data_IF_139431654080
#
_entry.id   IF_139431654080
#
_cell.length_a   1.000
_cell.length_b   1.000
_cell.length_c   1.000
_cell.angle_alpha   90.00
_cell.angle_beta   90.00
_cell.angle_gamma   90.00
#
_symmetry.space_group_name_H-M   'P 1'
#
loop_
_entity.id
_entity.type
_entity.pdbx_description
1 polymer ?
#
# COMPACT_ATOMS: atom_id res chain seq x y z
N UNK A 1 -1.53 38.22 59.42
CA UNK A 1 -2.33 37.24 58.56
C UNK A 1 -2.49 37.47 57.29
N UNK A 2 -2.40 37.30 56.31
CA UNK A 2 -3.29 37.11 55.08
C UNK A 2 -1.95 36.27 54.20
N UNK A 3 -2.44 35.42 53.20
CA UNK A 3 -1.44 34.47 52.56
C UNK A 3 -1.07 35.14 50.92
N UNK A 4 0.07 34.86 50.32
CA UNK A 4 0.54 34.96 49.51
C UNK A 4 0.00 33.94 48.75
N UNK A 5 -0.77 34.04 47.32
CA UNK A 5 -0.88 33.16 46.20
C UNK A 5 -0.45 33.35 45.16
N UNK A 6 0.67 32.56 44.60
CA UNK A 6 1.46 32.90 43.55
C UNK A 6 0.65 32.73 42.48
N UNK A 7 0.35 33.72 41.35
CA UNK A 7 -0.04 33.63 40.22
C UNK A 7 0.58 32.83 38.95
N UNK A 8 -0.04 31.38 38.51
CA UNK A 8 -0.24 30.67 37.95
C UNK A 8 -0.03 31.73 36.69
N UNK A 9 1.15 31.06 35.68
CA UNK A 9 0.70 31.66 33.79
C UNK A 9 -0.12 30.17 33.32
N UNK A 10 -1.01 31.22 32.47
CA UNK A 10 -1.57 30.30 31.33
C UNK A 10 -0.26 30.41 30.32
N UNK A 11 0.55 29.37 30.31
CA UNK A 11 1.68 28.83 29.48
C UNK A 11 0.53 28.22 28.11
N UNK A 12 0.25 28.40 27.38
CA UNK A 12 -0.36 27.75 26.06
C UNK A 12 0.33 25.89 25.85
N UNK A 13 -0.38 25.01 26.23
CA UNK A 13 -0.01 23.74 26.50
C UNK A 13 -0.12 23.03 24.98
N UNK A 14 0.84 23.60 24.23
CA UNK A 14 0.84 22.86 22.94
C UNK A 14 1.67 21.75 23.52
N UNK A 15 0.82 20.34 23.21
CA UNK A 15 0.94 19.20 22.93
C UNK A 15 2.55 18.61 22.01
N UNK A 16 3.83 18.89 22.21
CA UNK A 16 4.82 18.49 21.88
C UNK A 16 4.99 16.82 22.03
N UNK A 17 4.02 16.41 21.22
CA UNK A 17 4.50 14.67 21.25
C UNK A 17 5.94 14.83 20.88
N UNK A 18 7.25 13.73 21.60
CA UNK A 18 8.41 13.96 20.96
C UNK A 18 8.27 13.18 19.72
N UNK A 19 8.32 13.93 18.96
CA UNK A 19 9.48 13.54 17.68
C UNK A 19 10.61 13.07 17.11
N UNK A 20 11.09 12.93 18.48
CA UNK A 20 12.63 12.98 18.75
C UNK A 20 13.33 11.20 18.64
N UNK A 21 12.30 10.19 18.49
CA UNK A 21 12.28 8.73 18.36
C UNK A 21 13.22 9.26 16.48
N UNK A 22 14.26 8.66 16.87
CA UNK A 22 14.76 8.63 15.05
C UNK A 22 14.39 7.25 14.46
N UNK A 23 13.01 7.32 14.06
CA UNK A 23 12.66 6.24 13.13
C UNK A 23 13.97 5.86 12.15
N UNK A 24 14.48 4.47 12.19
CA UNK A 24 15.00 3.60 11.53
C UNK A 24 14.21 2.99 10.68
N UNK A 25 13.32 3.68 9.83
CA UNK A 25 12.56 3.26 8.83
C UNK A 25 12.90 3.66 7.87
N UNK A 26 13.03 3.24 6.42
CA UNK A 26 13.93 3.64 4.98
C UNK A 26 12.86 4.65 4.44
N UNK A 27 13.38 6.12 4.76
CA UNK A 27 12.53 7.17 3.83
C UNK A 27 13.04 7.00 2.39
N UNK A 28 11.15 7.20 1.60
CA UNK A 28 11.07 7.53 0.71
C UNK A 28 10.72 8.90 -0.08
N UNK A 29 11.81 9.93 -0.58
CA UNK A 29 11.91 10.78 -1.37
C UNK A 29 10.77 11.41 -2.11
N UNK A 30 10.14 12.05 -1.97
CA UNK A 30 9.16 12.40 -3.24
C UNK A 30 10.21 14.21 -4.29
N UNK A 31 10.26 13.78 -5.30
CA UNK A 31 11.59 14.98 -5.85
C UNK A 31 10.67 15.14 -7.21
N UNK A 32 10.27 16.92 -7.24
CA UNK A 32 10.29 16.88 -9.04
C UNK A 32 10.17 18.21 -8.88
N UNK A 33 9.63 19.36 -10.16
CA UNK A 33 9.52 20.46 -10.27
C UNK A 33 7.68 20.81 -8.98
N UNK A 34 7.59 22.22 -9.92
CA UNK A 34 5.60 22.31 -9.21
C UNK A 34 4.92 21.74 -10.22
N UNK A 35 3.77 21.62 -9.79
CA UNK A 35 2.66 20.68 -10.86
C UNK A 35 3.24 19.28 -11.45
N UNK A 36 4.39 18.70 -11.13
CA UNK A 36 4.64 17.84 -11.88
C UNK A 36 3.71 16.63 -11.38
N UNK A 37 3.26 16.56 -10.49
CA UNK A 37 2.32 15.36 -10.18
C UNK A 37 2.96 14.95 -8.98
N UNK A 38 4.08 14.95 -8.01
CA UNK A 38 4.20 13.96 -6.84
C UNK A 38 2.97 14.47 -5.62
N UNK A 39 2.41 14.87 -5.30
CA UNK A 39 1.00 15.10 -4.40
C UNK A 39 -0.35 14.40 -5.16
N UNK A 40 -0.51 14.16 -6.48
CA UNK A 40 -1.41 13.60 -6.92
C UNK A 40 -0.95 11.93 -7.12
N UNK A 41 0.44 11.58 -7.20
CA UNK A 41 1.00 9.99 -7.09
C UNK A 41 0.84 9.68 -5.93
N UNK A 42 1.06 10.54 -4.54
CA UNK A 42 1.16 9.92 -3.12
C UNK A 42 -0.18 9.47 -2.78
N UNK A 43 -1.19 10.44 -3.01
CA UNK A 43 -2.99 10.27 -2.62
C UNK A 43 -3.52 8.97 -3.92
N UNK A 44 -3.28 8.92 -4.30
CA UNK A 44 -3.10 7.37 -5.90
C UNK A 44 -2.75 6.45 -5.01
N UNK A 45 -1.85 6.63 -4.85
CA UNK A 45 -0.78 5.17 -4.41
C UNK A 45 -1.43 4.97 -3.32
N UNK A 46 -0.94 5.41 -2.10
CA UNK A 46 -1.35 5.79 -0.23
C UNK A 46 -2.59 5.75 0.10
N UNK A 47 -3.22 6.75 -0.49
CA UNK A 47 -4.40 7.51 -0.30
C UNK A 47 -6.03 6.57 -0.78
N UNK A 48 -5.62 5.57 -1.66
CA UNK A 48 -6.59 5.20 -2.62
C UNK A 48 -7.40 6.45 -3.36
N UNK A 49 -6.99 7.28 -3.54
CA UNK A 49 -7.91 8.55 -4.10
C UNK A 49 -7.80 8.19 -5.28
N UNK A 50 -9.23 8.80 -6.08
CA UNK A 50 -9.11 7.64 -7.61
C UNK A 50 -8.36 9.11 -8.48
N UNK A 51 -8.00 8.38 -9.82
CA UNK A 51 -6.76 10.22 -10.39
C UNK A 51 -7.91 11.27 -10.74
N UNK A 52 -9.10 11.48 -11.12
CA UNK A 52 -9.95 12.12 -11.63
C UNK A 52 -10.02 13.31 -10.35
N UNK A 53 -10.48 12.95 -9.27
CA UNK A 53 -10.23 13.95 -7.78
C UNK A 53 -8.85 14.67 -7.25
N UNK A 54 -7.47 14.24 -8.27
CA UNK A 54 -6.20 14.52 -8.18
C UNK A 54 -6.36 16.08 -8.78
N UNK A 55 -7.35 16.51 -9.53
CA UNK A 55 -7.21 17.50 -10.15
C UNK A 55 -7.80 18.62 -9.29
N UNK A 56 -8.35 18.03 -8.48
CA UNK A 56 -8.77 19.46 -7.10
C UNK A 56 -7.54 19.83 -6.13
N UNK A 57 -6.09 19.14 -6.21
CA UNK A 57 -5.55 19.12 -4.99
C UNK A 57 -5.05 20.50 -5.03
N UNK A 58 -4.88 20.91 -4.01
CA UNK A 58 -3.76 22.29 -4.19
C UNK A 58 -2.22 21.95 -3.63
N UNK A 59 -1.51 22.91 -4.87
CA UNK A 59 0.15 23.23 -4.28
C UNK A 59 0.44 23.08 -2.93
N UNK A 60 1.21 21.97 -2.80
CA UNK A 60 1.45 21.70 -1.67
C UNK A 60 2.50 22.60 -1.55
N UNK A 61 2.41 23.77 -0.52
CA UNK A 61 3.40 24.94 0.33
C UNK A 61 3.88 24.45 1.28
N UNK A 62 4.53 23.50 1.96
CA UNK A 62 5.00 22.71 2.96
C UNK A 62 5.35 21.28 2.85
N UNK A 63 6.23 20.70 3.66
CA UNK A 63 7.10 19.41 3.20
C UNK A 63 5.63 18.40 4.38
N UNK A 64 5.13 17.82 3.39
CA UNK A 64 4.06 16.22 3.76
C UNK A 64 4.87 15.22 4.31
N UNK A 65 5.01 14.90 5.53
CA UNK A 65 5.58 13.42 5.73
C UNK A 65 3.98 12.77 6.28
N UNK A 66 4.05 11.46 5.36
CA UNK A 66 3.39 10.33 5.83
C UNK A 66 4.41 9.22 6.36
N UNK A 67 3.85 9.05 7.23
CA UNK A 67 4.17 7.26 7.55
C UNK A 67 3.29 5.94 7.24
N UNK A 68 3.80 5.45 6.17
CA UNK A 68 3.26 4.64 5.87
C UNK A 68 3.67 3.19 6.81
N UNK A 69 2.83 3.14 7.58
CA UNK A 69 3.22 2.06 8.96
C UNK A 69 1.79 1.00 8.20
N UNK A 70 2.31 -0.12 7.47
CA UNK A 70 1.08 -1.06 6.56
C UNK A 70 2.17 -2.40 6.37
N UNK A 71 1.79 -3.36 7.37
CA UNK A 71 2.57 -4.89 7.93
C UNK A 71 4.22 -4.99 7.20
N UNK A 72 4.58 -4.63 6.14
CA UNK A 72 6.03 -5.33 5.68
C UNK A 72 6.94 -4.31 5.67
N UNK A 73 6.41 -3.08 5.36
CA UNK A 73 7.80 -2.04 5.41
C UNK A 73 7.48 -0.84 6.16
N UNK A 74 7.97 -0.45 7.38
CA UNK A 74 7.35 0.92 7.69
C UNK A 74 8.03 1.75 7.21
N UNK A 75 7.66 2.78 6.26
CA UNK A 75 8.60 3.71 5.31
C UNK A 75 7.75 4.98 5.61
N UNK A 76 8.20 6.04 5.40
CA UNK A 76 8.43 7.54 5.64
C UNK A 76 8.49 8.06 3.80
N UNK A 77 7.17 8.75 3.30
CA UNK A 77 7.16 8.93 2.20
C UNK A 77 6.94 10.96 2.53
N UNK A 78 7.84 11.56 2.37
CA UNK A 78 8.38 12.93 2.42
C UNK A 78 8.17 13.65 0.90
N UNK A 79 6.76 13.93 0.81
CA UNK A 79 6.42 15.45 -0.52
C UNK A 79 6.79 16.62 -0.27
N UNK A 80 8.53 16.93 -0.87
CA UNK A 80 8.54 18.19 -0.71
C UNK A 80 7.66 19.36 -2.23
N UNK A 81 7.63 20.62 -1.68
CA UNK A 81 7.15 21.37 -2.16
C UNK A 81 8.69 21.73 -3.49
N UNK A 82 8.24 21.70 -4.98
CA UNK A 82 8.19 21.48 -6.17
C UNK A 82 9.33 23.39 -5.94
N UNK A 83 9.12 24.69 -4.95
CA UNK A 83 10.06 25.59 -4.56
C UNK A 83 10.65 25.39 -3.65
N UNK A 84 10.86 24.57 -3.04
CA UNK A 84 12.18 24.62 -2.03
C UNK A 84 13.54 24.61 -2.38
N UNK A 85 14.39 26.03 -1.78
CA UNK A 85 15.46 25.13 -2.71
C UNK A 85 16.62 24.37 -1.76
N UNK A 86 17.59 23.52 -1.92
CA UNK A 86 18.14 22.93 -0.56
C UNK A 86 19.40 23.11 -0.14
N UNK A 87 19.05 24.49 -0.29
CA UNK A 87 20.31 25.53 0.23
C UNK A 87 20.30 26.52 0.80
N UNK A 88 18.97 26.55 1.48
CA UNK A 88 18.31 27.71 2.93
C UNK A 88 19.04 27.06 4.05
N UNK A 89 19.99 27.80 4.47
CA UNK A 89 20.33 27.36 6.30
C UNK A 89 19.23 26.66 6.89
N UNK A 90 17.91 26.58 6.80
CA UNK A 90 16.96 26.26 7.35
C UNK A 90 16.68 24.16 7.70
N UNK A 91 17.32 23.68 6.33
CA UNK A 91 17.01 22.22 6.15
C UNK A 91 18.05 21.78 6.31
N UNK A 92 18.64 20.72 7.10
CA UNK A 92 20.04 20.40 7.43
C UNK A 92 19.81 18.94 6.53
N UNK A 93 20.76 19.01 5.12
CA UNK A 93 20.72 17.88 4.20
C UNK A 93 21.07 16.64 4.60
N UNK A 94 21.84 16.62 5.89
CA UNK A 94 22.25 15.41 6.26
C UNK A 94 21.54 15.01 7.35
N UNK A 95 20.39 15.30 8.12
CA UNK A 95 19.43 15.11 8.64
C UNK A 95 18.33 14.33 7.14
N UNK A 96 17.94 14.64 6.05
CA UNK A 96 16.99 14.51 5.70
C UNK A 96 17.62 13.55 4.46
N UNK A 97 18.89 13.38 3.55
CA UNK A 97 19.19 12.43 2.75
C UNK A 97 20.06 11.46 3.63
N UNK A 98 20.51 11.59 5.07
CA UNK A 98 21.13 10.56 6.05
C UNK A 98 20.34 8.89 5.89
N UNK A 99 18.89 9.01 5.80
CA UNK A 99 18.42 8.26 6.16
C UNK A 99 17.10 8.06 5.28
N UNK A 100 17.67 8.33 3.71
CA UNK A 100 16.47 8.04 2.80
C UNK A 100 17.26 6.97 2.35
N UNK A 101 16.56 5.49 1.44
CA UNK A 101 16.81 4.67 0.72
C UNK A 101 16.77 4.35 -0.69
N UNK A 102 15.58 5.52 -1.23
CA UNK A 102 15.42 5.98 -2.53
C UNK A 102 15.05 7.32 -2.30
N UNK A 103 15.57 8.20 -3.25
CA UNK A 103 15.12 9.08 -3.82
C UNK A 103 14.38 9.29 -5.38
N UNK A 104 13.02 9.51 -5.29
CA UNK A 104 12.38 9.68 -6.90
C UNK A 104 12.02 10.66 -7.12
N UNK A 105 12.35 11.02 -8.36
CA UNK A 105 12.16 12.37 -9.05
C UNK A 105 10.93 11.98 -10.01
N UNK A 106 10.31 12.71 -10.24
CA UNK A 106 8.94 13.27 -10.68
C UNK A 106 9.19 14.23 -12.37
N UNK A 107 9.37 14.09 -13.33
CA UNK A 107 9.52 14.72 -14.21
C UNK A 107 8.22 14.70 -15.00
N UNK A 108 7.54 15.76 -15.02
CA UNK A 108 6.43 16.22 -16.52
C UNK A 108 7.19 15.72 -17.59
N UNK A 109 6.40 14.89 -18.57
CA UNK A 109 6.86 14.56 -20.25
C UNK A 109 6.12 15.52 -20.69
N UNK A 110 4.92 15.53 -20.24
CA UNK A 110 4.08 17.12 -21.25
C UNK A 110 4.55 18.54 -21.18
N UNK A 111 5.59 18.83 -20.13
CA UNK A 111 6.60 20.49 -20.00
C UNK A 111 8.00 20.20 -20.77
N UNK A 112 8.58 21.23 -20.36
CA UNK A 112 9.27 21.48 -21.13
C UNK A 112 10.72 20.60 -19.73
N UNK A 113 10.99 19.48 -19.48
CA UNK A 113 11.52 18.99 -18.74
C UNK A 113 13.20 19.60 -18.37
N UNK A 114 13.21 20.65 -19.55
CA UNK A 114 15.08 21.34 -19.45
C UNK A 114 15.34 21.73 -17.64
N UNK A 115 14.29 22.21 -17.78
CA UNK A 115 14.39 22.91 -15.93
C UNK A 115 14.59 21.60 -15.07
N UNK A 116 13.49 20.25 -15.22
CA UNK A 116 13.61 19.47 -14.47
C UNK A 116 14.82 18.52 -14.61
N UNK A 117 15.46 18.51 -15.73
CA UNK A 117 17.36 17.79 -15.63
C UNK A 117 18.15 18.27 -15.36
N UNK A 118 17.95 20.00 -15.15
CA UNK A 118 19.05 20.52 -14.50
C UNK A 118 18.72 19.91 -12.64
N UNK A 119 17.59 20.65 -12.76
CA UNK A 119 17.36 20.60 -11.03
C UNK A 119 17.37 18.72 -10.51
N UNK A 120 17.38 17.99 -11.37
CA UNK A 120 17.34 16.09 -10.88
C UNK A 120 18.73 16.23 -11.17
N UNK A 121 20.29 16.46 -11.82
CA UNK A 121 21.28 16.84 -11.64
C UNK A 121 22.03 17.46 -10.23
N UNK A 122 21.56 18.18 -9.74
CA UNK A 122 22.23 19.12 -8.66
C UNK A 122 21.50 18.43 -7.65
N UNK A 123 20.19 17.81 -7.60
CA UNK A 123 19.58 16.97 -6.44
C UNK A 123 20.23 15.78 -6.21
N UNK A 124 20.87 14.79 -7.44
CA UNK A 124 21.33 13.76 -7.41
C UNK A 124 22.71 14.35 -6.54
N UNK A 125 23.65 14.55 -7.50
CA UNK A 125 24.81 14.97 -6.89
C UNK A 125 24.68 15.73 -5.20
N UNK A 126 23.98 16.24 -4.72
CA UNK A 126 23.97 16.63 -2.95
C UNK A 126 23.75 15.13 -2.19
N UNK A 127 22.82 14.66 -2.98
CA UNK A 127 22.38 13.70 -2.20
C UNK A 127 23.43 12.56 -2.20
N UNK A 128 23.63 12.20 -3.12
CA UNK A 128 25.08 11.02 -3.37
C UNK A 128 26.04 11.77 -2.24
N UNK A 129 26.41 13.06 -2.12
CA UNK A 129 27.56 13.12 -1.27
C UNK A 129 27.10 13.14 0.12
N UNK A 130 26.11 13.04 0.39
CA UNK A 130 25.57 13.21 2.21
C UNK A 130 25.50 11.55 2.26
N UNK A 131 25.14 10.58 1.40
CA UNK A 131 24.69 9.41 1.43
C UNK A 131 24.68 8.31 0.13
N UNK A 132 25.88 8.20 0.05
CA UNK A 132 26.00 7.14 -1.30
C UNK A 132 25.33 5.63 -1.43
N UNK A 133 24.41 5.37 -0.64
CA UNK A 133 23.96 4.19 -0.77
C UNK A 133 22.24 4.48 -1.42
N UNK A 134 21.96 5.69 -1.40
CA UNK A 134 20.55 6.01 -1.52
C UNK A 134 20.45 5.43 -3.31
N UNK A 135 19.49 4.80 -3.46
CA UNK A 135 18.85 4.65 -4.87
C UNK A 135 18.28 5.88 -5.73
N UNK A 136 18.50 5.64 -6.92
CA UNK A 136 17.88 7.28 -7.45
C UNK A 136 17.05 6.54 -8.75
N UNK A 137 15.72 7.22 -8.73
CA UNK A 137 14.52 6.55 -9.49
C UNK A 137 14.15 7.92 -10.29
N UNK A 138 14.32 7.72 -11.47
CA UNK A 138 12.80 9.17 -12.25
C UNK A 138 12.22 8.55 -12.58
N UNK A 139 10.44 8.79 -12.06
CA UNK A 139 9.29 8.84 -12.63
C UNK A 139 9.32 10.03 -14.20
N UNK A 140 9.72 9.41 -15.43
CA UNK A 140 9.07 10.05 -15.96
C UNK A 140 7.16 10.02 -16.30
N UNK A 141 6.81 11.23 -16.15
CA UNK A 141 5.39 10.87 -15.42
C UNK A 141 4.36 11.81 -16.57
N UNK A 142 3.17 11.37 -16.69
CA UNK A 142 1.42 11.98 -17.37
C UNK A 142 2.32 11.68 -18.77
N UNK A 143 2.44 10.26 -18.84
CA UNK A 143 2.66 10.06 -20.18
C UNK A 143 1.31 8.93 -21.01
N UNK A 144 0.31 9.38 -20.16
CA UNK A 144 -0.87 9.14 -21.09
C UNK A 144 -1.51 10.07 -22.03
N UNK A 145 -0.66 11.11 -22.31
CA UNK A 145 -1.31 12.03 -23.51
C UNK A 145 -0.12 11.64 -24.89
N UNK A 146 0.47 10.81 -24.55
CA UNK A 146 1.57 10.55 -25.68
C UNK A 146 1.53 9.23 -26.29
N UNK A 147 2.24 9.12 -27.64
CA UNK A 147 2.46 8.13 -28.26
C UNK A 147 3.28 7.44 -27.92
N UNK A 148 3.47 5.99 -28.28
CA UNK A 148 4.77 4.89 -27.30
C UNK A 148 5.85 4.91 -27.96
N UNK A 149 6.04 5.61 -29.39
CA UNK A 149 7.18 6.09 -30.09
C UNK A 149 8.14 7.26 -29.45
N UNK A 150 7.13 8.51 -28.85
CA UNK A 150 7.38 9.65 -28.24
C UNK A 150 7.91 8.95 -26.94
N UNK A 151 6.52 8.24 -26.02
CA UNK A 151 7.24 7.56 -24.45
C UNK A 151 8.94 7.02 -24.78
N UNK A 152 9.34 6.16 -26.34
CA UNK A 152 10.69 5.85 -25.93
C UNK A 152 11.12 6.70 -26.85
N UNK A 153 10.98 7.67 -27.55
CA UNK A 153 11.90 8.60 -27.48
C UNK A 153 12.52 9.40 -26.36
N UNK A 154 10.99 9.86 -25.75
CA UNK A 154 11.49 10.63 -24.58
C UNK A 154 12.58 10.24 -23.01
N UNK A 155 12.16 9.06 -22.63
CA UNK A 155 12.86 8.44 -22.05
C UNK A 155 14.49 8.17 -22.22
N UNK A 156 14.62 8.03 -24.22
CA UNK A 156 16.03 7.88 -24.43
C UNK A 156 16.49 9.44 -24.52
N UNK A 157 16.32 10.53 -24.39
CA UNK A 157 16.59 11.69 -24.70
C UNK A 157 16.93 12.15 -23.05
N UNK A 158 15.82 12.16 -22.46
CA UNK A 158 16.19 12.37 -20.65
C UNK A 158 17.51 11.37 -20.43
N UNK A 159 17.37 10.06 -20.51
CA UNK A 159 18.62 9.08 -20.03
C UNK A 159 20.11 9.78 -20.08
N UNK A 160 19.18 9.85 -21.31
CA UNK A 160 21.11 9.88 -22.34
C UNK A 160 21.30 11.80 -22.07
N UNK A 161 20.93 12.73 -21.76
CA UNK A 161 21.06 13.77 -21.26
C UNK A 161 21.81 13.55 -19.79
N UNK A 162 20.68 12.56 -18.98
CA UNK A 162 21.02 12.57 -17.70
C UNK A 162 23.08 11.73 -17.31
N UNK A 163 23.09 10.99 -18.51
CA UNK A 163 24.46 10.08 -18.38
C UNK A 163 25.51 11.03 -18.79
N UNK A 164 25.21 11.88 -19.66
CA UNK A 164 26.27 12.51 -20.41
C UNK A 164 25.97 13.82 -19.24
N UNK A 165 25.67 14.14 -18.97
CA UNK A 165 25.86 15.45 -17.58
C UNK A 165 26.46 14.67 -16.26
N UNK A 166 26.10 13.02 -16.15
CA UNK A 166 26.58 12.68 -14.80
C UNK A 166 28.31 12.37 -15.53
N UNK A 167 28.52 11.63 -16.61
CA UNK A 167 29.89 11.85 -16.95
C UNK A 167 30.72 12.53 -16.97
N UNK A 168 30.13 13.85 -17.47
CA UNK A 168 30.83 14.92 -17.53
C UNK A 168 31.23 15.28 -16.06
N UNK A 169 30.84 15.12 -15.05
CA UNK A 169 30.87 15.41 -13.04
C UNK A 169 31.40 14.42 -13.02
N UNK A 170 32.08 13.04 -13.98
CA UNK A 170 33.03 12.02 -13.21
C UNK A 170 32.20 11.27 -12.21
N UNK A 171 30.98 11.11 -12.69
CA UNK A 171 30.01 10.51 -11.29
C UNK A 171 29.08 9.27 -11.60
N UNK A 172 30.03 8.52 -12.87
CA UNK A 172 29.77 7.37 -13.74
C UNK A 172 29.17 5.85 -12.19
N UNK A 173 29.60 5.86 -11.67
CA UNK A 173 29.10 4.80 -10.40
C UNK A 173 27.89 5.53 -9.85
N UNK A 174 26.84 6.20 -10.34
CA UNK A 174 25.66 6.46 -9.96
C UNK A 174 24.98 6.19 -11.29
N UNK A 175 23.73 4.96 -10.99
CA UNK A 175 23.32 4.24 -11.76
C UNK A 175 21.73 5.24 -11.75
N UNK A 176 21.33 5.73 -12.40
CA UNK A 176 19.45 6.29 -12.51
C UNK A 176 18.86 5.33 -12.99
N UNK A 177 18.00 4.60 -12.64
CA UNK A 177 16.31 4.18 -13.02
C UNK A 177 15.48 4.91 -13.73
N UNK A 178 14.69 4.50 -14.61
CA UNK A 178 13.67 5.25 -15.38
C UNK A 178 12.66 4.61 -15.31
N UNK A 179 11.40 5.08 -15.17
CA UNK A 179 10.13 4.26 -15.21
C UNK A 179 9.42 5.47 -16.55
N UNK A 180 8.53 5.09 -16.91
CA UNK A 180 7.32 5.81 -17.90
C UNK A 180 6.04 5.71 -16.92
N UNK A 181 5.37 6.18 -16.44
CA UNK A 181 4.44 6.31 -15.29
C UNK A 181 3.26 7.69 -15.46
N UNK A 182 1.99 7.05 -15.53
CA UNK A 182 0.70 7.96 -15.35
C UNK A 182 0.19 7.75 -14.20
N UNK A 183 -1.15 8.52 -13.32
CA UNK A 183 -1.98 8.36 -12.68
C UNK A 183 -2.86 7.13 -13.27
N UNK A 184 -3.47 7.04 -14.31
CA UNK A 184 -4.50 6.79 -14.95
C UNK A 184 -4.56 5.14 -15.43
N UNK A 185 -3.30 4.94 -15.45
CA UNK A 185 -2.35 3.49 -15.69
C UNK A 185 -2.17 2.85 -14.41
N UNK A 186 -2.27 1.59 -14.30
CA UNK A 186 -1.43 0.98 -13.08
C UNK A 186 0.45 0.89 -12.97
N UNK A 187 1.05 1.64 -14.32
CA UNK A 187 2.15 1.89 -14.65
C UNK A 187 2.72 2.40 -12.47
N UNK A 188 2.01 3.30 -12.78
CA UNK A 188 2.45 4.13 -11.22
C UNK A 188 2.67 3.06 -10.21
N UNK A 189 1.98 2.42 -9.98
CA UNK A 189 2.32 1.14 -9.21
C UNK A 189 3.46 -0.18 -9.61
N UNK A 190 3.25 0.03 -10.13
CA UNK A 190 4.08 -1.13 -10.88
C UNK A 190 5.63 -0.40 -10.87
N UNK A 191 5.61 0.70 -11.28
CA UNK A 191 7.16 1.25 -10.96
C UNK A 191 7.35 1.15 -9.24
N UNK A 192 6.20 1.88 -8.17
CA UNK A 192 6.62 2.02 -6.89
C UNK A 192 6.78 0.62 -6.43
N UNK A 193 6.21 -0.77 -7.07
CA UNK A 193 6.39 -1.90 -6.38
C UNK A 193 8.06 -2.34 -6.44
N UNK A 194 8.56 -2.10 -8.28
CA UNK A 194 10.34 -2.18 -8.11
C UNK A 194 11.04 -1.50 -7.46
N UNK A 195 10.59 -0.19 -7.26
CA UNK A 195 11.56 0.65 -6.10
C UNK A 195 11.25 0.39 -4.73
N UNK A 196 10.37 0.25 -4.43
CA UNK A 196 9.80 -0.39 -2.80
C UNK A 196 10.66 -1.64 -2.69
N UNK A 197 11.26 -2.58 -3.79
CA UNK A 197 11.88 -4.17 -3.52
C UNK A 197 12.85 -3.73 -3.68
N UNK A 198 13.69 -2.23 -4.20
CA UNK A 198 15.27 -2.39 -3.66
C UNK A 198 15.31 -1.97 -2.55
N UNK A 199 14.23 -1.92 -1.79
CA UNK A 199 14.22 -1.13 -0.56
C UNK A 199 14.57 -2.37 0.70
N UNK A 200 14.05 -3.48 0.47
CA UNK A 200 14.01 -4.77 0.84
C UNK A 200 15.27 -5.55 0.79
N UNK A 201 16.08 -4.91 1.81
CA UNK A 201 17.19 -5.84 2.36
C UNK A 201 17.21 -7.84 2.72
N UNK A 202 15.89 -8.21 2.69
CA UNK A 202 15.84 -9.68 2.28
C UNK A 202 14.55 -10.30 1.04
N UNK A 203 14.56 -9.44 0.10
CA UNK A 203 14.07 -10.02 -1.55
C UNK A 203 14.79 -10.85 -1.77
N UNK A 204 16.37 -11.12 -1.75
CA UNK A 204 16.50 -12.26 -2.65
C UNK A 204 16.12 -13.32 -1.34
N UNK A 205 15.62 -13.59 -0.52
CA UNK A 205 14.92 -14.71 0.30
C UNK A 205 13.29 -15.03 -0.14
N UNK A 206 12.79 -13.66 -0.28
CA UNK A 206 11.09 -13.71 -1.00
C UNK A 206 11.55 -14.38 -2.29
N UNK A 207 12.56 -13.90 -2.65
CA UNK A 207 12.75 -14.22 -4.62
C UNK A 207 12.53 -15.82 -4.31
N UNK A 208 13.23 -16.36 -4.12
CA UNK A 208 13.84 -17.94 -3.69
C UNK A 208 12.94 -18.43 -3.17
N UNK A 209 12.22 -18.00 -2.31
CA UNK A 209 10.52 -18.90 -1.71
C UNK A 209 9.69 -19.13 -2.55
N UNK A 210 9.18 -17.67 -3.34
CA UNK A 210 8.62 -17.69 -4.42
C UNK A 210 8.89 -18.68 -6.02
N UNK A 211 10.47 -18.66 -5.78
CA UNK A 211 10.83 -19.71 -7.25
C UNK A 211 10.66 -21.20 -6.88
N UNK A 212 10.86 -21.02 -5.34
CA UNK A 212 10.13 -22.99 -4.51
C UNK A 212 8.97 -23.05 -4.76
N UNK A 213 8.35 -22.18 -4.50
CA UNK A 213 6.74 -22.44 -4.56
C UNK A 213 6.50 -22.76 -5.90
N UNK A 214 6.83 -21.95 -7.13
CA UNK A 214 6.33 -22.05 -8.05
C UNK A 214 6.87 -23.47 -8.55
N UNK A 215 7.97 -23.32 -9.08
CA UNK A 215 8.74 -24.85 -9.42
C UNK A 215 8.47 -26.18 -8.75
N UNK A 216 7.87 -25.93 -7.75
CA UNK A 216 6.97 -27.47 -6.94
C UNK A 216 5.55 -27.62 -6.99
N UNK A 217 4.84 -26.32 -6.95
CA UNK A 217 3.14 -26.40 -8.19
C UNK A 217 2.74 -26.05 -9.14
N UNK A 218 3.74 -26.16 -9.86
CA UNK A 218 3.44 -25.30 -11.59
C UNK A 218 2.62 -24.34 -11.27
N UNK A 219 3.05 -23.49 -10.93
CA UNK A 219 2.71 -22.04 -10.93
C UNK A 219 3.45 -20.69 -12.32
N UNK A 220 2.79 -20.59 -12.91
CA UNK A 220 3.52 -19.94 -14.26
C UNK A 220 3.84 -18.52 -13.57
N UNK A 221 3.69 -18.09 -12.71
CA UNK A 221 3.63 -16.67 -12.24
C UNK A 221 2.89 -16.12 -10.85
N UNK A 222 4.32 -15.59 -10.09
CA UNK A 222 3.41 -15.58 -9.07
C UNK A 222 3.79 -14.06 -8.45
N UNK A 223 3.09 -13.33 -7.42
CA UNK A 223 2.88 -11.89 -7.01
C UNK A 223 2.75 -12.03 -5.69
N UNK A 224 3.49 -11.35 -4.49
CA UNK A 224 3.12 -11.06 -3.36
C UNK A 224 3.13 -9.42 -3.08
N UNK A 225 1.38 -9.69 -3.09
CA UNK A 225 1.03 -8.07 -2.75
C UNK A 225 0.72 -7.44 -1.03
N UNK A 226 0.63 -6.19 -1.03
CA UNK A 226 0.03 -5.68 -0.52
C UNK A 226 -1.37 -5.39 -0.74
N UNK A 227 -2.56 -5.78 -0.09
CA UNK A 227 -3.81 -5.76 -0.07
C UNK A 227 -4.75 -4.58 0.09
N UNK A 228 -3.83 -2.89 0.39
CA UNK A 228 -4.02 -1.98 0.38
C UNK A 228 -3.74 -1.08 -0.40
N UNK A 229 -2.01 -1.08 -0.82
CA UNK A 229 -1.31 -0.07 -1.35
C UNK A 229 -1.37 -0.92 -3.02
N UNK A 230 -1.96 -2.20 -3.46
CA UNK A 230 -1.95 -2.55 -4.41
C UNK A 230 -0.62 -2.67 -5.09
N UNK A 231 0.75 -2.92 -3.99
CA UNK A 231 1.86 -2.46 -4.21
C UNK A 231 2.85 -4.28 -4.41
N UNK A 232 3.12 -4.60 -5.32
CA UNK A 232 3.58 -6.47 -5.25
C UNK A 232 5.07 -5.97 -4.07
N UNK A 233 5.26 -6.62 -3.31
CA UNK A 233 6.05 -6.52 -2.48
C UNK A 233 7.41 -7.46 -3.15
N UNK A 234 7.13 -8.76 -3.30
CA UNK A 234 7.86 -9.42 -3.85
C UNK A 234 7.18 -10.11 -5.76
N UNK A 235 8.00 -10.73 -6.06
CA UNK A 235 7.77 -11.93 -7.50
C UNK A 235 8.76 -12.93 -7.78
N UNK A 236 8.70 -13.95 -8.55
CA UNK A 236 9.34 -15.01 -8.87
C UNK A 236 10.13 -14.61 -9.76
N UNK A 237 10.82 -15.18 -10.68
CA UNK A 237 12.31 -14.62 -11.19
C UNK A 237 11.77 -14.42 -12.71
N UNK A 238 10.58 -14.84 -13.40
CA UNK A 238 10.15 -14.53 -14.22
C UNK A 238 9.96 -12.86 -14.40
N UNK A 239 9.70 -12.40 -15.77
CA UNK A 239 10.00 -11.20 -16.03
C UNK A 239 8.29 -10.57 -15.55
N UNK A 240 8.14 -9.51 -14.99
CA UNK A 240 6.92 -9.10 -14.64
C UNK A 240 6.06 -8.36 -16.13
N UNK A 241 5.18 -9.03 -16.50
CA UNK A 241 4.40 -8.76 -17.23
C UNK A 241 2.87 -7.77 -16.74
N UNK A 242 2.50 -6.40 -17.72
CA UNK A 242 2.12 -5.96 -17.23
C UNK A 242 0.39 -5.95 -16.97
N UNK A 243 0.18 -6.92 -18.39
CA UNK A 243 -1.60 -7.17 -18.11
C UNK A 243 -1.89 -8.28 -17.40
N UNK A 244 -0.65 -9.27 -16.97
CA UNK A 244 -0.87 -10.00 -15.73
C UNK A 244 -0.88 -9.03 -14.71
N UNK A 245 -0.14 -8.29 -14.45
CA UNK A 245 -0.56 -7.09 -13.02
C UNK A 245 -1.77 -6.68 -12.76
N UNK A 246 -1.85 -6.05 -13.84
CA UNK A 246 -3.02 -5.56 -13.96
C UNK A 246 -4.13 -5.97 -13.61
N UNK A 247 -4.44 -7.36 -13.90
CA UNK A 247 -5.54 -8.55 -13.62
C UNK A 247 -5.38 -8.98 -12.51
N UNK A 248 -4.10 -9.30 -11.81
CA UNK A 248 -3.96 -9.77 -10.37
C UNK A 248 -4.48 -8.47 -9.20
N UNK A 249 -3.77 -7.01 -10.09
CA UNK A 249 -4.72 -5.66 -9.24
C UNK A 249 -6.00 -5.63 -8.93
N UNK A 250 -6.96 -5.76 -9.99
CA UNK A 250 -8.42 -6.06 -10.17
C UNK A 250 -9.03 -7.06 -9.54
N UNK A 251 -8.35 -8.17 -9.11
CA UNK A 251 -8.78 -9.50 -8.75
C UNK A 251 -8.62 -8.92 -7.01
N UNK A 252 -8.08 -7.97 -6.82
CA UNK A 252 -7.79 -7.40 -5.26
C UNK A 252 -8.95 -6.93 -4.83
N UNK A 253 -8.71 -5.79 -5.78
CA UNK A 253 -10.46 -4.74 -5.82
C UNK A 253 -11.69 -5.62 -5.97
N UNK A 254 -12.11 -6.75 -7.09
CA UNK A 254 -13.27 -7.40 -7.08
C UNK A 254 -13.26 -8.84 -5.93
N UNK A 255 -12.28 -9.09 -4.74
CA UNK A 255 -12.39 -9.63 -4.23
C UNK A 255 -12.53 -9.49 -2.83
N UNK A 256 -11.64 -7.95 -2.33
CA UNK A 256 -12.55 -7.17 -1.29
C UNK A 256 -13.74 -6.43 -1.36
N UNK A 257 -13.79 -6.10 -2.44
CA UNK A 257 -15.47 -5.44 -2.38
C UNK A 257 -16.63 -6.48 -2.29
N UNK A 258 -16.38 -7.96 -2.70
CA UNK A 258 -16.97 -8.86 -2.59
C UNK A 258 -17.44 -9.57 -0.68
N UNK A 259 -15.73 -9.11 -0.24
CA UNK A 259 -15.97 -9.68 1.26
C UNK A 259 -16.40 -8.10 1.87
N UNK A 260 -15.91 -6.81 1.70
CA UNK A 260 -17.50 -5.78 2.00
C UNK A 260 -18.40 -6.01 2.52
N UNK A 261 -18.77 -6.52 1.12
CA UNK A 261 -20.41 -6.73 0.75
C UNK A 261 -21.16 -7.91 1.93
N UNK A 262 -20.28 -8.89 1.70
CA UNK A 262 -20.91 -10.46 2.18
C UNK A 262 -20.25 -10.85 3.40
N UNK A 263 -19.12 -10.31 3.98
CA UNK A 263 -18.10 -10.72 5.18
C UNK A 263 -18.87 -10.56 5.97
N UNK A 264 -19.43 -9.06 6.17
CA UNK A 264 -20.03 -8.81 7.33
C UNK A 264 -21.02 -9.41 8.23
N UNK A 265 -21.66 -10.11 7.69
CA UNK A 265 -22.51 -11.18 8.16
C UNK A 265 -21.86 -12.26 9.17
N UNK A 266 -20.78 -12.14 10.33
CA UNK A 266 -20.49 -12.71 10.84
C UNK A 266 -20.20 -12.19 12.44
N UNK A 267 -19.99 -11.05 12.58
CA UNK A 267 -19.84 -10.36 13.45
C UNK A 267 -21.11 -9.23 14.21
N UNK A 268 -22.09 -9.91 14.84
CA UNK A 268 -23.42 -9.20 15.26
C UNK A 268 -23.17 -8.07 16.19
N UNK A 269 -23.22 -6.90 15.77
CA UNK A 269 -22.87 -5.03 16.30
C UNK A 269 -23.57 -5.07 17.26
N UNK A 270 -23.44 -5.53 18.60
CA UNK A 270 -23.65 -4.90 19.84
C UNK A 270 -23.24 -3.75 20.42
N UNK A 271 -22.66 -3.02 19.52
CA UNK A 271 -21.84 -1.72 19.86
C UNK A 271 -21.89 -0.69 18.76
N UNK A 272 -23.15 0.20 19.78
CA UNK A 272 -23.15 1.44 18.96
C UNK A 272 -22.23 2.71 18.17
N UNK A 273 -22.28 2.67 16.76
CA UNK A 273 -21.52 3.60 16.17
C UNK A 273 -22.59 4.51 15.25
N UNK A 274 -23.51 5.39 15.63
CA UNK A 274 -24.33 6.37 14.96
C UNK A 274 -23.53 7.04 13.88
N UNK A 275 -23.88 6.79 13.02
CA UNK A 275 -23.89 7.75 11.37
C UNK A 275 -24.66 8.95 12.08
N UNK A 276 -23.97 10.10 11.67
CA UNK A 276 -24.77 11.51 12.27
C UNK A 276 -24.79 12.21 10.74
N UNK A 277 -25.97 11.64 9.90
CA UNK A 277 -26.28 12.51 8.83
C UNK A 277 -26.63 13.92 9.50
N UNK A 278 -26.04 15.24 9.31
CA UNK A 278 -26.26 16.30 9.51
C UNK A 278 -26.67 17.15 8.21
N UNK A 279 -27.93 17.91 8.44
CA UNK A 279 -28.44 19.04 7.55
C UNK A 279 -28.66 18.70 5.78
N UNK A 280 -29.51 18.88 5.78
CA UNK A 280 -29.98 19.18 4.34
C UNK A 280 -31.88 18.85 3.85
N UNK A 281 -32.78 19.37 4.41
CA UNK A 281 -33.91 19.57 4.03
C UNK A 281 -34.50 20.31 4.91
N UNK A 282 -35.64 21.19 3.92
CA UNK A 282 -36.48 22.61 4.26
C UNK A 282 -37.68 22.35 4.66
N UNK A 283 -38.15 23.39 5.22
CA UNK A 283 -39.61 24.03 5.26
C UNK A 283 -40.96 23.16 5.93
N UNK A 284 -41.39 23.53 7.07
CA UNK A 284 -43.21 23.60 7.32
C UNK A 284 -44.00 22.60 8.09
N UNK A 285 -44.78 23.03 8.78
CA UNK A 285 -46.52 22.80 9.22
C UNK A 285 -46.14 21.53 10.11
N UNK A 286 -47.11 21.55 11.28
CA UNK A 286 -48.07 21.43 11.78
C UNK A 286 -48.67 19.51 12.38
N UNK A 287 -48.85 19.78 13.14
CA UNK A 287 -50.33 19.18 14.21
C UNK A 287 -50.61 18.10 15.14
N UNK A 288 -51.15 17.83 15.88
CA UNK A 288 -51.68 17.06 16.96
C UNK A 288 -51.41 15.37 16.86
N UNK A 289 -51.78 14.54 17.64
CA UNK A 289 -52.10 13.48 17.79
C UNK A 289 -51.75 12.00 18.65
N UNK A 290 -51.88 12.11 19.77
CA UNK A 290 -51.32 11.18 20.81
C UNK A 290 -51.98 10.15 20.83
N UNK A 291 -52.27 9.00 20.89
CA UNK A 291 -52.83 7.76 20.90
C UNK A 291 -51.53 6.02 21.25
N UNK A 292 -52.21 6.21 22.71
CA UNK A 292 -51.22 4.84 23.30
C UNK A 292 -52.85 3.61 23.74
N UNK A 293 -52.89 2.54 22.82
CA UNK A 293 -53.79 1.57 23.02
C UNK A 293 -53.04 -0.10 23.15
N UNK A 294 -53.56 -0.77 23.22
CA UNK A 294 -53.12 -1.99 23.09
C UNK A 294 -54.23 -3.33 23.40
N UNK A 295 -53.57 -4.46 22.63
CA UNK A 295 -54.77 -5.69 23.33
C UNK A 295 -55.69 -6.05 22.09
N UNK A 296 -55.78 -6.90 21.68
CA UNK A 296 -57.36 -7.85 21.88
C UNK A 296 -57.43 -9.40 21.00
N UNK A 297 -56.70 -10.14 21.27
CA UNK A 297 -57.33 -12.02 21.15
C UNK A 297 -57.07 -12.67 19.50
N UNK A 298 -57.35 -13.47 19.63
CA UNK A 298 -57.23 -14.82 20.31
C UNK A 298 -58.39 -16.03 19.38
N UNK A 299 -58.42 -16.99 19.75
CA UNK A 299 -58.80 -18.72 19.63
C UNK A 299 -57.68 -19.01 17.90
N UNK A 300 -57.51 -20.40 18.22
CA UNK A 300 -57.96 -21.92 18.94
C UNK A 300 -58.97 -22.24 17.74
N UNK A 301 -58.96 -23.66 16.71
CA UNK A 301 -58.31 -25.20 17.35
C UNK A 301 -58.73 -25.94 16.45
N UNK A 302 -57.66 -27.55 16.77
CA UNK A 302 -57.35 -28.67 16.86
C UNK A 302 -56.55 -29.69 15.92
N UNK A 303 -56.20 -30.58 16.70
CA UNK A 303 -55.90 -31.74 16.27
C UNK A 303 -54.14 -32.40 15.33
N UNK A 304 -53.38 -33.35 15.50
CA UNK A 304 -53.24 -34.30 16.10
C UNK A 304 -52.86 -34.97 15.13
N UNK A 305 -51.28 -35.90 15.52
CA UNK A 305 -51.34 -37.50 16.15
C UNK A 305 -49.88 -37.42 16.69
N UNK A 306 -49.05 -39.04 17.65
CA UNK A 306 -48.28 -39.27 17.97
C UNK A 306 -47.21 -39.70 17.87
N UNK A 307 -45.91 -39.83 18.38
CA UNK A 307 -44.99 -40.47 18.11
C UNK A 307 -43.07 -40.35 19.28
N UNK A 308 -43.59 -41.18 20.37
CA UNK A 308 -42.26 -40.88 21.56
C UNK A 308 -40.58 -41.12 20.39
N UNK A 309 -39.82 -40.69 20.84
CA UNK A 309 -38.19 -41.14 21.40
C UNK A 309 -37.78 -40.32 21.74
N UNK A 310 -36.74 -41.04 22.82
CA UNK A 310 -36.06 -41.43 24.31
C UNK A 310 -35.11 -39.77 24.26
N UNK A 311 -34.92 -39.15 25.78
CA UNK A 311 -33.85 -38.05 25.96
C UNK A 311 -33.16 -39.01 27.07
N UNK A 312 -31.91 -39.33 26.55
CA UNK A 312 -30.91 -39.66 27.06
C UNK A 312 -29.55 -38.69 26.71
N UNK A 313 -29.08 -38.30 27.71
CA UNK A 313 -27.92 -37.96 27.90
C UNK A 313 -26.64 -37.86 26.56
N UNK A 314 -26.86 -36.34 25.84
CA UNK A 314 -25.78 -36.31 24.93
C UNK A 314 -24.52 -35.63 25.90
N UNK A 315 -23.15 -35.68 25.65
CA UNK A 315 -21.77 -35.57 26.37
C UNK A 315 -21.61 -34.18 25.01
N UNK A 316 -20.92 -33.51 25.78
CA UNK A 316 -20.03 -32.35 25.14
C UNK A 316 -19.17 -33.46 23.92
N UNK A 317 -19.22 -33.61 22.60
CA UNK A 317 -18.02 -33.74 22.29
C UNK A 317 -16.64 -32.65 22.21
N UNK A 318 -15.56 -33.34 22.48
CA UNK A 318 -14.51 -32.20 22.40
C UNK A 318 -14.21 -31.74 21.43
N UNK A 319 -13.58 -30.33 21.43
CA UNK A 319 -13.49 -29.39 20.31
C UNK A 319 -12.27 -30.12 18.93
N UNK A 320 -13.46 -29.79 17.47
CA UNK A 320 -12.80 -29.34 16.37
C UNK A 320 -12.63 -27.98 16.51
N UNK A 321 -10.72 -27.73 16.23
CA UNK A 321 -10.23 -26.57 16.54
C UNK A 321 -10.59 -26.42 14.84
N UNK A 322 -11.63 -24.57 15.10
CA UNK A 322 -11.96 -24.17 13.80
C UNK A 322 -10.76 -23.26 13.72
N UNK A 323 -9.43 -24.15 13.12
CA UNK A 323 -8.55 -23.17 12.51
C UNK A 323 -9.19 -21.86 11.33
N UNK A 324 -8.58 -20.84 11.83
CA UNK A 324 -9.07 -19.41 10.86
C UNK A 324 -8.85 -19.80 9.28
N UNK A 325 -10.07 -19.91 8.72
CA UNK A 325 -10.37 -19.78 7.36
C UNK A 325 -9.64 -18.67 6.78
N UNK A 326 -8.23 -19.32 6.26
CA UNK A 326 -7.37 -18.34 5.60
C UNK A 326 -8.28 -17.82 4.51
N UNK A 327 -8.01 -16.30 4.27
CA UNK A 327 -9.52 -15.87 3.04
C UNK A 327 -8.68 -16.52 1.63
N UNK A 328 -9.12 -16.70 0.92
CA UNK A 328 -8.86 -17.74 -0.58
C UNK A 328 -9.57 -17.33 -1.86
N UNK A 329 -9.72 -17.01 -2.97
CA UNK A 329 -10.48 -16.84 -3.97
C UNK A 329 -9.59 -17.34 -4.93
N UNK A 330 -10.60 -18.19 -6.28
CA UNK A 330 -10.55 -18.51 -7.39
C UNK A 330 -11.09 -18.17 -8.51
N UNK A 331 -10.77 -17.40 -9.55
CA UNK A 331 -11.04 -17.08 -10.98
C UNK A 331 -10.67 -17.86 -11.84
N UNK A 332 -11.62 -18.25 -12.96
CA UNK A 332 -11.32 -19.19 -13.80
C UNK A 332 -11.38 -18.55 -15.17
N UNK A 333 -10.62 -18.14 -16.03
CA UNK A 333 -10.98 -17.67 -17.14
C UNK A 333 -11.16 -18.26 -18.50
N UNK A 334 -11.84 -18.04 -19.44
CA UNK A 334 -12.82 -18.64 -20.97
C UNK A 334 -10.87 -19.54 -21.54
N UNK A 335 -9.80 -18.83 -21.48
CA UNK A 335 -8.73 -19.15 -22.24
C UNK A 335 -7.89 -20.71 -21.42
N UNK A 336 -8.34 -20.64 -20.54
CA UNK A 336 -7.91 -22.08 -19.76
C UNK A 336 -6.78 -21.48 -18.57
N UNK A 337 -6.74 -19.91 -18.61
CA UNK A 337 -5.79 -19.86 -17.21
C UNK A 337 -6.42 -19.27 -15.94
N UNK A 338 -5.64 -19.84 -14.82
CA UNK A 338 -6.38 -19.63 -13.55
C UNK A 338 -5.40 -18.68 -12.83
N UNK A 339 -6.49 -17.99 -11.96
CA UNK A 339 -6.01 -16.85 -10.60
C UNK A 339 -6.18 -17.25 -9.58
N UNK A 340 -5.22 -17.92 -8.67
CA UNK A 340 -5.40 -18.58 -7.39
C UNK A 340 -5.07 -17.06 -6.27
N UNK A 341 -5.86 -16.82 -5.68
CA UNK A 341 -5.73 -15.57 -4.12
C UNK A 341 -5.64 -16.72 -2.99
N UNK A 342 -4.51 -16.18 -2.57
CA UNK A 342 -4.49 -16.55 -0.73
C UNK A 342 -3.78 -15.67 0.38
N UNK A 343 -4.25 -15.11 1.43
CA UNK A 343 -3.72 -14.96 3.03
C UNK A 343 -2.90 -15.32 2.80
N UNK A 344 -1.86 -14.53 2.95
CA UNK A 344 -0.68 -14.75 3.59
C UNK A 344 -0.66 -14.29 4.93
N UNK A 345 -1.02 -12.74 5.32
CA UNK A 345 -1.37 -12.29 6.32
C UNK A 345 -2.20 -10.76 6.06
N UNK A 346 -2.49 -10.18 7.23
CA UNK A 346 -4.11 -9.19 7.00
C UNK A 346 -4.21 -8.36 5.94
N UNK A 347 -2.50 -7.79 5.80
CA UNK A 347 -2.68 -6.91 4.77
C UNK A 347 -1.36 -7.83 3.83
N UNK A 348 -1.35 -9.05 3.72
CA UNK A 348 -0.35 -9.23 2.36
C UNK A 348 -1.15 -11.10 1.77
N UNK A 349 -1.33 -10.43 0.78
CA UNK A 349 -1.88 -12.03 -0.18
C UNK A 349 -1.12 -12.51 -1.38
N UNK A 350 -1.17 -13.09 -1.27
CA UNK A 350 -0.29 -14.00 -2.28
C UNK A 350 -1.62 -14.27 -3.62
N UNK A 351 -0.75 -13.91 -4.99
CA UNK A 351 -1.66 -14.27 -6.13
C UNK A 351 -0.81 -15.09 -7.22
N UNK A 352 -1.22 -15.97 -7.81
CA UNK A 352 -0.40 -17.28 -8.49
C UNK A 352 -1.61 -17.18 -9.99
N UNK A 353 -0.83 -17.05 -11.05
CA UNK A 353 -1.44 -17.57 -12.48
C UNK A 353 -0.55 -18.92 -12.46
N UNK A 354 -1.93 -19.56 -13.16
CA UNK A 354 -1.35 -20.83 -13.16
C UNK A 354 -2.27 -21.84 -14.03
N UNK A 355 -2.47 -22.61 -14.90
CA UNK A 355 -3.20 -23.36 -15.80
C UNK A 355 -4.05 -24.07 -15.51
N UNK A 356 -4.99 -24.39 -15.81
CA UNK A 356 -5.83 -25.46 -15.51
C UNK A 356 -5.62 -26.65 -15.27
N UNK A 357 -4.83 -27.35 -16.33
CA UNK A 357 -4.02 -28.50 -15.99
C UNK A 357 -3.02 -28.94 -14.75
N UNK A 358 -2.54 -27.93 -14.27
CA UNK A 358 -2.02 -27.57 -12.89
C UNK A 358 -2.57 -27.70 -12.14
N UNK A 359 -3.84 -27.26 -11.46
CA UNK A 359 -4.71 -26.80 -10.29
C UNK A 359 -5.62 -28.21 -10.15
N UNK A 360 -5.72 -29.12 -10.93
CA UNK A 360 -5.72 -30.83 -10.93
C UNK A 360 -5.52 -31.34 -9.46
N UNK A 361 -4.13 -30.77 -8.88
CA UNK A 361 -3.45 -31.33 -8.10
C UNK A 361 -3.71 -29.84 -6.54
N UNK A 362 -4.70 -29.46 -6.26
CA UNK A 362 -5.18 -28.62 -5.28
C UNK A 362 -4.52 -28.54 -3.93
N UNK A 363 -4.49 -30.27 -3.10
CA UNK A 363 -4.26 -30.07 -1.77
C UNK A 363 -2.87 -30.43 -2.01
N UNK A 364 -1.80 -30.71 -3.14
CA UNK A 364 -0.51 -30.01 -2.91
C UNK A 364 -0.13 -28.47 -3.14
N UNK A 365 -0.35 -28.01 -4.07
CA UNK A 365 -0.79 -26.49 -3.74
C UNK A 365 -1.13 -26.11 -2.32
N UNK A 366 -1.98 -26.21 -2.00
CA UNK A 366 -2.52 -26.05 -0.75
C UNK A 366 -1.20 -26.39 0.69
N UNK A 367 -0.77 -27.26 0.46
CA UNK A 367 0.58 -27.91 1.18
C UNK A 367 1.65 -27.03 1.14
N UNK A 368 2.06 -26.97 -0.19
CA UNK A 368 3.39 -26.03 -0.41
C UNK A 368 2.95 -24.38 -0.16
N UNK A 369 1.69 -23.97 -0.35
CA UNK A 369 1.23 -22.55 0.28
C UNK A 369 1.57 -22.83 1.69
N UNK A 370 0.80 -23.44 2.52
CA UNK A 370 1.63 -23.32 3.81
C UNK A 370 2.92 -23.37 4.38
N UNK A 371 3.89 -24.49 3.50
CA UNK A 371 4.87 -24.23 4.16
C UNK A 371 6.08 -22.66 3.70
N UNK A 372 5.25 -21.96 2.42
CA UNK A 372 5.32 -20.70 2.07
C UNK A 372 4.96 -19.52 3.28
N UNK A 373 3.71 -19.74 3.59
CA UNK A 373 2.86 -18.58 4.65
C UNK A 373 4.29 -18.43 6.00
N UNK A 374 4.04 -19.92 6.42
CA UNK A 374 5.08 -20.49 7.62
C UNK A 374 6.54 -19.39 7.53
N UNK A 375 7.33 -20.53 6.49
CA UNK A 375 8.62 -19.55 6.05
C UNK A 375 8.39 -17.80 5.86
N UNK A 376 8.04 -17.46 5.11
CA UNK A 376 7.30 -15.82 4.83
C UNK A 376 7.36 -15.03 6.34
N UNK A 377 6.64 -15.72 7.23
CA UNK A 377 6.26 -15.84 8.24
C UNK A 377 7.76 -15.22 9.30
N UNK A 378 8.47 -16.55 9.14
CA UNK A 378 10.13 -16.38 9.89
C UNK A 378 10.54 -15.52 9.48
N UNK A 379 10.87 -14.77 8.20
CA UNK A 379 11.60 -13.89 7.32
C UNK A 379 11.16 -12.40 8.28
N UNK A 380 9.61 -12.32 8.39
CA UNK A 380 9.20 -11.29 8.70
C UNK A 380 9.48 -11.14 10.50
N UNK A 381 9.59 -12.02 11.33
CA UNK A 381 10.02 -12.24 12.58
C UNK A 381 11.01 -11.78 12.98
N UNK A 382 12.01 -12.05 11.56
CA UNK A 382 13.48 -12.08 11.76
C UNK A 382 14.16 -10.83 11.36
N UNK A 383 13.73 -9.94 10.29
CA UNK A 383 13.35 -8.51 9.97
C UNK A 383 13.06 -7.95 10.99
N UNK A 384 12.29 -8.25 11.79
CA UNK A 384 11.64 -7.13 13.05
C UNK A 384 12.34 -7.35 13.93
N UNK A 385 12.75 -8.54 14.22
CA UNK A 385 13.93 -8.75 15.73
C UNK A 385 15.68 -8.42 15.19
N UNK A 386 15.87 -7.61 14.12
CA UNK A 386 17.29 -7.17 14.16
C UNK A 386 16.80 -5.69 13.99
N UNK A 387 15.92 -5.17 13.32
CA UNK A 387 15.54 -3.98 13.37
C UNK A 387 15.26 -3.22 14.77
N UNK A 388 14.94 -4.30 15.59
CA UNK A 388 14.53 -3.65 17.01
C UNK A 388 15.61 -3.78 17.92
N UNK A 389 16.65 -4.71 17.05
CA UNK A 389 18.18 -4.59 18.00
C UNK A 389 19.04 -3.25 17.83
N UNK A 390 18.94 -3.25 16.30
CA UNK A 390 19.53 -1.63 15.94
C UNK A 390 19.26 -0.93 16.37
N UNK A 391 18.17 -0.40 16.89
CA UNK A 391 17.76 0.57 18.08
C UNK A 391 17.61 0.41 19.34
N UNK A 392 18.80 -0.58 19.75
CA UNK A 392 19.02 -1.03 20.81
C UNK A 392 20.54 -0.74 21.02
N UNK A 393 21.39 -0.80 20.39
CA UNK A 393 22.89 -0.95 20.32
C UNK A 393 23.74 0.26 19.80
N UNK A 394 22.64 1.78 20.01
CA UNK A 394 23.16 2.55 19.82
C UNK A 394 22.80 3.88 20.26
#
# INVERSE_FOLDING_TARGET
MDYDYPHVNDSEITDTLDDSTHSDKPRILLMGLQRSGKSSIQRVVFGKMPPNDTLYLESTTKIQKEDVTRSFIDFQIWDFPGQINFFDMAYDSQEIFGSVGALIFVIDAQDDYTEALNRLYYTVTSAYRVNPNITFEVLIHKVDGLSDDYKIDTQRDVQQRMNDALADAQMEYIHLTYYLTSIYDHSIYEAFSKIIQKLIRELPTLENLLNVLCSNSGIDKAYLFDTLTKIYIATDSSPVDMQSYELCSDMIDVVIDIECIYGAQGSSPNGHLSIVDENGDDQDAEDDGGGIHANGNGIAEEHVDNGDIDTESLRPAEGTDQGEADASSLIKLDNGDVLYMREVNRLLVLICLLRHDNFEKHGLIDYNFQCFKEAVTEVFEFSQKRNRQHSHDM
#
